data_IF_461262826149
#
_entry.id   IF_461262826149
#
_cell.length_a   1.000
_cell.length_b   1.000
_cell.length_c   1.000
_cell.angle_alpha   90.00
_cell.angle_beta   90.00
_cell.angle_gamma   90.00
#
_symmetry.space_group_name_H-M   'P 1'
#
loop_
_entity.id
_entity.type
_entity.pdbx_description
1 polymer ?
#
# COMPACT_ATOMS: atom_id res chain seq x y z
N UNK A 1 41.73 -5.66 17.64
CA UNK A 1 41.20 -4.62 18.62
C UNK A 1 40.69 -3.52 18.24
N UNK A 2 40.82 -3.09 16.87
CA UNK A 2 39.30 -1.95 16.38
C UNK A 2 38.39 -2.28 15.99
N UNK A 3 38.43 -3.70 15.53
CA UNK A 3 37.39 -4.30 15.35
C UNK A 3 36.36 -4.64 16.15
N UNK A 4 36.84 -5.09 17.52
CA UNK A 4 35.84 -5.38 18.72
C UNK A 4 35.69 -3.45 18.98
N UNK A 5 36.10 -2.36 19.15
CA UNK A 5 35.99 -1.55 19.27
C UNK A 5 35.01 -0.97 18.71
N UNK A 6 35.06 -1.12 17.24
CA UNK A 6 34.07 -0.69 16.75
C UNK A 6 32.72 -1.36 16.30
N UNK A 7 32.56 -2.80 16.84
CA UNK A 7 31.64 -3.17 16.99
C UNK A 7 30.81 -3.02 18.31
N UNK A 8 31.54 -2.81 19.41
CA UNK A 8 31.15 -2.32 20.80
C UNK A 8 30.31 -1.17 20.46
N UNK A 9 31.11 0.04 19.83
CA UNK A 9 30.45 1.47 19.28
C UNK A 9 29.21 1.14 18.72
N UNK A 10 28.72 0.56 17.70
CA UNK A 10 27.90 0.21 17.03
C UNK A 10 26.86 -0.27 17.58
N UNK A 11 26.79 -1.23 18.62
CA UNK A 11 25.89 -1.75 19.66
C UNK A 11 25.77 -0.44 20.58
N UNK A 12 26.57 0.40 21.08
CA UNK A 12 26.49 1.27 22.18
C UNK A 12 25.97 2.47 21.16
N UNK A 13 25.96 2.98 20.16
CA UNK A 13 25.77 4.06 19.75
C UNK A 13 25.84 5.50 20.77
N UNK A 14 26.85 5.83 21.36
CA UNK A 14 26.71 6.62 22.68
C UNK A 14 26.20 8.25 21.76
N UNK A 15 26.57 8.32 20.00
CA UNK A 15 25.97 9.55 19.35
C UNK A 15 24.89 9.67 19.50
N UNK A 16 23.79 8.37 19.34
CA UNK A 16 22.47 8.36 19.36
C UNK A 16 21.73 8.54 20.24
N UNK A 17 20.66 9.30 19.93
CA UNK A 17 19.71 9.78 21.02
C UNK A 17 18.60 8.82 22.02
N UNK A 18 18.21 8.48 22.84
CA UNK A 18 17.29 7.59 23.69
C UNK A 18 16.15 8.10 23.37
N UNK A 19 15.41 7.22 22.82
CA UNK A 19 13.57 7.33 22.40
C UNK A 19 12.92 7.76 23.95
N UNK A 20 12.60 8.71 24.21
CA UNK A 20 11.74 9.15 25.91
C UNK A 20 10.79 7.93 26.11
N UNK A 21 10.33 7.50 25.38
CA UNK A 21 9.41 6.24 25.72
C UNK A 21 10.14 4.95 25.97
N UNK A 22 11.75 4.67 25.70
CA UNK A 22 12.18 3.67 25.84
C UNK A 22 12.92 3.55 27.15
N UNK A 23 12.51 5.07 27.18
CA UNK A 23 13.76 5.61 28.77
C UNK A 23 12.58 5.83 29.97
N UNK A 24 11.26 5.82 29.24
CA UNK A 24 10.09 5.88 30.47
C UNK A 24 10.33 4.19 31.17
N UNK A 25 10.35 3.51 29.65
CA UNK A 25 9.57 1.68 29.89
C UNK A 25 11.29 1.27 30.58
N UNK A 26 12.19 1.53 30.33
CA UNK A 26 13.59 0.82 30.92
C UNK A 26 14.46 1.82 31.63
N UNK A 27 13.88 2.96 31.86
CA UNK A 27 14.85 3.80 33.21
C UNK A 27 16.06 4.29 32.63
N UNK A 28 17.12 3.76 33.36
CA UNK A 28 18.58 3.89 33.36
C UNK A 28 19.23 2.86 32.18
N UNK A 29 18.39 1.49 31.86
CA UNK A 29 19.15 0.88 31.07
C UNK A 29 19.14 0.90 29.86
N UNK A 30 18.06 2.36 29.42
CA UNK A 30 17.91 2.67 27.77
C UNK A 30 19.17 3.17 27.56
N UNK A 31 19.87 4.51 28.41
CA UNK A 31 21.26 4.30 28.57
C UNK A 31 21.79 4.07 28.06
N UNK A 32 21.98 2.48 28.11
CA UNK A 32 23.31 1.09 27.23
C UNK A 32 22.70 0.72 26.24
N UNK A 33 21.30 0.48 25.72
CA UNK A 33 20.55 0.35 24.86
C UNK A 33 20.17 1.25 23.52
N UNK A 34 21.10 2.46 23.42
CA UNK A 34 20.88 3.26 22.03
C UNK A 34 20.85 3.16 21.12
N UNK A 35 21.73 1.99 20.58
CA UNK A 35 21.70 1.33 19.59
C UNK A 35 20.47 0.64 19.30
N UNK A 36 19.73 -0.44 20.08
CA UNK A 36 19.10 -1.52 20.07
C UNK A 36 17.77 -0.67 19.65
N UNK A 37 16.98 -1.49 18.59
CA UNK A 37 15.47 -1.30 18.66
C UNK A 37 14.83 -1.87 19.15
N UNK A 38 13.95 -1.69 19.93
CA UNK A 38 12.66 -2.98 20.58
C UNK A 38 11.25 -2.85 19.99
N UNK A 39 11.10 -3.93 20.02
CA UNK A 39 9.90 -4.38 19.65
C UNK A 39 8.64 -3.65 20.49
N UNK A 40 7.47 -3.77 19.92
CA UNK A 40 6.26 -3.11 20.39
C UNK A 40 5.90 -3.89 21.83
N UNK A 41 6.37 -5.72 21.65
CA UNK A 41 6.52 -6.44 22.47
C UNK A 41 7.49 -6.22 24.25
N UNK A 42 8.11 -5.73 24.10
CA UNK A 42 8.93 -4.56 25.16
C UNK A 42 8.88 -3.22 25.36
N UNK A 43 8.66 -2.30 24.56
CA UNK A 43 8.44 -1.03 24.98
C UNK A 43 7.06 -0.80 24.97
N UNK A 44 5.99 -1.63 24.77
CA UNK A 44 5.07 -1.55 24.46
C UNK A 44 4.54 -0.61 22.86
N UNK A 45 3.95 -0.41 22.32
CA UNK A 45 2.66 0.41 21.15
C UNK A 45 1.72 -0.12 20.34
N UNK A 46 2.02 -0.25 19.67
CA UNK A 46 0.42 -0.65 18.92
C UNK A 46 0.86 -1.61 17.87
N UNK A 47 0.02 -2.63 17.61
CA UNK A 47 0.11 -3.70 16.27
C UNK A 47 -1.50 -4.00 15.20
N UNK A 48 -1.04 -3.38 14.49
CA UNK A 48 -2.36 -3.04 13.75
C UNK A 48 -2.59 -3.70 12.56
N UNK A 49 -3.44 -4.60 11.79
CA UNK A 49 -3.57 -5.39 10.75
C UNK A 49 -4.54 -4.49 10.12
N UNK A 50 -3.98 -3.90 8.90
CA UNK A 50 -4.44 -3.25 7.68
C UNK A 50 -4.49 -4.01 6.61
N UNK A 51 -6.33 -4.62 6.13
CA UNK A 51 -6.80 -4.84 4.71
C UNK A 51 -6.48 -4.07 4.23
N UNK A 52 -5.79 -4.16 2.63
CA UNK A 52 -5.87 -3.85 1.54
C UNK A 52 -6.89 -4.06 0.76
N UNK A 53 -7.64 -2.74 0.19
CA UNK A 53 -8.81 -3.08 -1.11
C UNK A 53 -8.51 -2.73 -2.46
N UNK A 54 -8.52 -3.89 -3.36
CA UNK A 54 -7.99 -3.61 -4.81
C UNK A 54 -9.14 -4.78 -5.41
N UNK A 55 -9.25 -4.79 -6.62
CA UNK A 55 -9.16 -5.97 -7.47
C UNK A 55 -9.05 -5.89 -8.47
N UNK A 56 -8.81 -6.83 -9.32
CA UNK A 56 -8.20 -7.38 -10.65
C UNK A 56 -9.69 -7.46 -11.28
N UNK A 57 -10.10 -6.70 -12.38
CA UNK A 57 -11.13 -6.56 -13.61
C UNK A 57 -10.40 -6.97 -14.85
N UNK A 58 -11.20 -7.90 -15.56
CA UNK A 58 -10.70 -8.16 -16.59
C UNK A 58 -12.12 -7.96 -17.58
N UNK A 59 -11.39 -7.40 -18.85
CA UNK A 59 -12.49 -6.58 -19.73
C UNK A 59 -12.25 -7.25 -21.34
N UNK A 60 -13.10 -7.72 -21.62
CA UNK A 60 -13.05 -8.28 -22.79
C UNK A 60 -13.02 -7.11 -24.63
N UNK A 61 -12.27 -6.44 -24.91
CA UNK A 61 -12.52 -4.79 -26.01
C UNK A 61 -12.59 -6.19 -27.43
N UNK A 62 -13.35 -5.17 -28.06
CA UNK A 62 -13.33 -5.65 -29.89
C UNK A 62 -12.14 -5.17 -30.41
N UNK A 63 -11.44 -5.99 -30.75
CA UNK A 63 -9.92 -5.61 -31.60
C UNK A 63 -9.81 -4.65 -32.64
N UNK A 64 -11.13 -4.25 -32.99
CA UNK A 64 -11.03 -3.27 -33.88
C UNK A 64 -11.30 -1.70 -33.37
N UNK A 65 -12.00 -1.72 -32.04
CA UNK A 65 -11.99 -0.55 -31.23
C UNK A 65 -11.00 -0.38 -30.47
N UNK A 66 -10.10 -0.99 -30.59
CA UNK A 66 -8.19 -0.62 -29.36
C UNK A 66 -7.54 0.48 -30.42
N UNK A 67 -6.98 1.31 -30.14
CA UNK A 67 -6.94 1.11 -28.55
C UNK A 67 -8.07 2.38 -27.60
N UNK A 68 -8.83 3.00 -29.11
CA UNK A 68 -9.51 4.11 -28.21
C UNK A 68 -10.62 3.83 -26.87
N UNK A 69 -11.09 2.02 -27.49
CA UNK A 69 -12.25 1.96 -26.42
C UNK A 69 -11.51 1.21 -25.15
N UNK A 70 -9.97 1.27 -24.89
CA UNK A 70 -9.70 0.86 -23.92
C UNK A 70 -9.33 1.92 -22.94
N UNK A 71 -8.53 2.60 -23.68
CA UNK A 71 -8.33 4.58 -22.82
C UNK A 71 -9.69 4.94 -22.65
N UNK A 72 -10.90 4.88 -23.38
CA UNK A 72 -12.21 5.45 -23.05
C UNK A 72 -12.61 4.49 -21.59
N UNK A 73 -12.58 3.54 -21.39
CA UNK A 73 -12.65 2.59 -20.46
C UNK A 73 -12.22 3.03 -18.80
N UNK A 74 -10.98 2.68 -19.28
CA UNK A 74 -9.73 3.23 -18.33
C UNK A 74 -10.19 4.92 -17.82
N UNK A 75 -10.32 5.70 -18.66
CA UNK A 75 -10.85 7.05 -17.96
C UNK A 75 -12.09 7.10 -17.38
N UNK A 76 -13.17 6.20 -17.74
CA UNK A 76 -14.05 6.14 -16.68
C UNK A 76 -14.00 5.44 -15.57
N UNK A 77 -13.61 4.96 -15.88
CA UNK A 77 -13.05 3.77 -14.33
C UNK A 77 -12.49 4.81 -13.42
N UNK A 78 -11.70 5.74 -13.90
CA UNK A 78 -10.60 6.34 -12.82
C UNK A 78 -11.19 7.50 -12.37
N UNK A 79 -12.18 8.43 -12.99
CA UNK A 79 -13.11 9.35 -12.75
C UNK A 79 -14.46 9.01 -11.85
N UNK A 80 -14.85 7.54 -12.58
CA UNK A 80 -16.40 7.40 -11.55
C UNK A 80 -15.76 6.45 -10.12
N UNK A 81 -15.06 5.80 -10.42
CA UNK A 81 -14.81 4.91 -9.19
C UNK A 81 -13.82 5.58 -8.30
N UNK A 82 -13.19 6.91 -8.82
CA UNK A 82 -12.36 7.89 -7.96
C UNK A 82 -10.80 7.29 -7.65
N UNK A 83 -10.79 6.44 -8.59
CA UNK A 83 -9.31 5.60 -8.10
C UNK A 83 -8.58 5.32 -9.18
N UNK A 84 -6.80 5.47 -9.15
CA UNK A 84 -5.98 5.00 -10.11
C UNK A 84 -6.48 3.77 -10.85
N UNK A 85 -6.26 3.59 -11.98
CA UNK A 85 -6.47 1.93 -12.79
C UNK A 85 -4.91 1.68 -13.26
N UNK A 86 -4.78 0.67 -13.10
CA UNK A 86 -3.47 0.25 -13.02
C UNK A 86 -3.19 -1.24 -13.92
N UNK A 87 -2.81 -1.27 -15.14
CA UNK A 87 -2.64 -2.17 -16.35
C UNK A 87 -2.05 -3.65 -15.55
N UNK A 88 -2.23 -4.64 -15.70
CA UNK A 88 -1.96 -5.94 -15.17
C UNK A 88 -1.29 -6.85 -16.05
N UNK A 89 -0.46 -7.62 -15.91
CA UNK A 89 0.26 -8.92 -16.82
C UNK A 89 -0.97 -9.93 -16.26
N UNK A 90 -0.36 -11.26 -17.21
CA UNK A 90 -1.56 -12.18 -17.41
C UNK A 90 -0.72 -13.08 -15.61
N UNK A 91 -0.21 -12.98 -14.61
CA UNK A 91 0.22 -13.29 -13.40
C UNK A 91 -0.58 -12.20 -12.54
N UNK A 92 -1.61 -11.35 -12.79
CA UNK A 92 -2.23 -10.45 -11.72
C UNK A 92 -0.75 -9.13 -11.61
N UNK A 93 0.06 -8.75 -11.90
CA UNK A 93 1.07 -8.26 -11.33
C UNK A 93 1.13 -6.95 -12.60
N UNK A 94 1.54 -6.09 -12.01
CA UNK A 94 2.23 -4.98 -12.62
C UNK A 94 2.52 -4.84 -13.85
N UNK A 95 1.85 -4.23 -14.72
CA UNK A 95 2.84 -4.30 -15.96
C UNK A 95 4.20 -3.18 -16.61
N UNK A 96 5.13 -4.03 -16.96
CA UNK A 96 5.94 -3.42 -17.31
C UNK A 96 6.74 -2.88 -18.29
N UNK A 97 6.11 -3.57 -19.48
CA UNK A 97 6.40 -3.75 -20.99
C UNK A 97 5.42 -3.98 -21.52
N UNK A 98 5.32 -3.22 -23.03
CA UNK A 98 4.46 -3.98 -23.69
C UNK A 98 3.04 -3.20 -23.52
N UNK A 99 1.79 -4.04 -24.59
CA UNK A 99 0.72 -3.27 -24.69
C UNK A 99 -0.77 -3.59 -23.78
N UNK A 100 -1.08 -2.91 -22.73
CA UNK A 100 -1.95 -3.25 -21.85
C UNK A 100 -3.04 -4.16 -22.10
N UNK A 101 -3.42 -4.41 -23.16
CA UNK A 101 -4.59 -5.36 -23.65
C UNK A 101 -3.62 -6.73 -24.82
N UNK A 102 -3.97 -7.76 -24.96
CA UNK A 102 -3.54 -8.78 -26.23
C UNK A 102 -4.53 -7.96 -27.46
N UNK A 103 -3.62 -7.05 -28.49
CA UNK A 103 -4.39 -6.95 -29.93
C UNK A 103 -4.96 -8.16 -30.60
N UNK A 104 -4.88 -9.19 -30.37
CA UNK A 104 -5.46 -10.45 -31.09
C UNK A 104 -6.80 -10.65 -30.33
N UNK A 105 -6.75 -10.73 -29.50
CA UNK A 105 -7.72 -11.41 -28.32
C UNK A 105 -8.86 -10.15 -28.04
N UNK A 106 -8.13 -9.19 -27.67
CA UNK A 106 -9.01 -7.87 -27.13
C UNK A 106 -9.17 -7.58 -25.45
N UNK A 107 -8.26 -8.68 -24.55
CA UNK A 107 -8.25 -9.30 -23.37
C UNK A 107 -7.23 -8.19 -22.44
N UNK A 108 -7.94 -7.78 -21.62
CA UNK A 108 -7.22 -6.32 -20.48
C UNK A 108 -6.87 -7.03 -19.58
N UNK A 109 -6.24 -6.71 -18.70
CA UNK A 109 -6.25 -7.01 -16.85
C UNK A 109 -5.97 -5.45 -16.52
N UNK A 110 -6.91 -5.47 -15.45
CA UNK A 110 -6.67 -4.25 -14.91
C UNK A 110 -7.10 -4.35 -13.78
N UNK A 111 -5.89 -3.12 -12.43
CA UNK A 111 -5.98 -3.29 -11.17
C UNK A 111 -7.30 -1.91 -10.34
N UNK A 112 -7.77 -1.93 -9.96
CA UNK A 112 -9.15 -0.65 -9.13
C UNK A 112 -8.45 -0.63 -7.79
N UNK A 113 -8.25 0.37 -7.30
CA UNK A 113 -8.10 0.53 -5.78
C UNK A 113 -9.59 0.03 -4.99
N UNK A 114 -10.69 -0.57 -5.71
CA UNK A 114 -11.96 -1.19 -5.01
C UNK A 114 -12.42 -1.97 -4.82
N UNK A 115 -13.13 -3.02 -3.94
CA UNK A 115 -13.49 -4.20 -3.81
C UNK A 115 -14.36 -4.09 -4.84
N UNK A 116 -14.14 -5.38 -5.56
CA UNK A 116 -15.75 -6.04 -6.15
C UNK A 116 -16.40 -6.75 -5.73
N UNK A 117 -17.48 -6.20 -5.24
CA UNK A 117 -18.68 -6.74 -4.72
C UNK A 117 -19.39 -6.81 -6.12
N UNK A 118 -20.77 -7.56 -5.89
CA UNK A 118 -21.68 -7.47 -7.03
C UNK A 118 -22.63 -6.16 -7.60
N UNK A 119 -22.33 -5.19 -6.62
CA UNK A 119 -23.11 -3.82 -6.74
C UNK A 119 -22.29 -3.08 -7.51
N UNK A 120 -20.38 -3.32 -7.25
CA UNK A 120 -19.72 -2.54 -8.44
C UNK A 120 -19.44 -3.25 -9.48
N UNK A 121 -19.98 -4.51 -9.39
CA UNK A 121 -19.14 -4.91 -11.29
C UNK A 121 -20.43 -4.75 -11.72
N UNK A 122 -22.18 -4.54 -10.69
CA UNK A 122 -23.24 -4.29 -12.20
C UNK A 122 -22.80 -2.71 -12.23
N UNK A 123 -22.58 -1.65 -11.37
CA UNK A 123 -21.82 -0.49 -11.78
C UNK A 123 -20.75 -0.80 -13.05
N UNK A 124 -19.78 -0.98 -12.90
CA UNK A 124 -18.64 -1.13 -14.13
C UNK A 124 -19.10 -1.69 -15.31
N UNK A 125 -20.08 -2.47 -14.88
CA UNK A 125 -20.55 -2.59 -16.65
C UNK A 125 -22.00 -2.62 -17.34
N UNK A 126 -22.93 -1.12 -16.21
CA UNK A 126 -23.30 -0.16 -16.37
C UNK A 126 -22.67 1.28 -17.32
N UNK A 127 -21.59 1.40 -16.66
CA UNK A 127 -20.52 2.36 -17.03
C UNK A 127 -19.53 2.21 -18.50
N UNK A 128 -19.41 1.17 -18.27
CA UNK A 128 -18.73 0.23 -19.66
C UNK A 128 -19.28 0.31 -20.62
N UNK A 129 -20.78 -0.04 -20.49
CA UNK A 129 -21.71 0.04 -21.42
C UNK A 129 -21.21 -1.60 -23.06
N UNK A 130 -21.37 -0.47 -24.08
CA UNK A 130 -21.13 -1.38 -25.11
C UNK A 130 -19.69 -1.62 -25.39
N UNK A 131 -18.83 -1.10 -24.95
CA UNK A 131 -17.27 -0.56 -25.44
C UNK A 131 -16.28 -1.57 -24.77
N UNK A 132 -16.82 -2.55 -23.85
CA UNK A 132 -15.72 -3.49 -23.42
C UNK A 132 -17.04 -4.94 -22.61
N UNK A 133 -16.76 -5.87 -22.84
CA UNK A 133 -17.31 -6.65 -21.86
C UNK A 133 -16.84 -7.23 -20.62
N UNK A 134 -17.10 -6.67 -19.46
CA UNK A 134 -16.87 -7.73 -18.34
C UNK A 134 -16.83 -9.32 -18.24
N UNK A 135 -15.59 -9.80 -18.32
CA UNK A 135 -15.38 -11.40 -17.44
C UNK A 135 -15.65 -11.49 -16.28
N UNK A 136 -16.95 -11.20 -15.67
CA UNK A 136 -17.08 -11.78 -14.24
C UNK A 136 -16.22 -12.28 -13.38
N UNK A 137 -16.57 -14.12 -13.89
CA UNK A 137 -15.33 -15.22 -14.17
C UNK A 137 -14.30 -15.36 -13.61
N UNK A 138 -13.58 -13.90 -14.61
CA UNK A 138 -11.75 -13.67 -14.07
C UNK A 138 -11.73 -12.60 -13.03
N UNK A 139 -12.75 -12.14 -12.48
CA UNK A 139 -12.75 -11.15 -11.25
C UNK A 139 -11.79 -11.51 -10.10
N UNK A 140 -10.84 -11.28 -9.34
CA UNK A 140 -10.13 -11.65 -8.19
C UNK A 140 -10.55 -10.20 -7.08
N UNK A 141 -10.43 -10.45 -6.28
CA UNK A 141 -9.86 -9.05 -4.62
C UNK A 141 -8.93 -9.81 -4.30
N UNK A 142 -7.91 -9.47 -5.52
CA UNK A 142 -6.54 -9.22 -5.15
C UNK A 142 -5.71 -8.50 -5.35
N UNK A 143 -4.72 -7.84 -4.81
CA UNK A 143 -3.52 -6.57 -4.77
C UNK A 143 -2.04 -7.10 -5.14
N UNK A 144 -1.98 -6.64 -6.16
CA UNK A 144 -0.91 -6.66 -6.67
C UNK A 144 0.42 -6.32 -5.88
N UNK A 145 1.50 -6.88 -6.08
CA UNK A 145 3.05 -6.61 -5.47
C UNK A 145 3.08 -5.29 -5.16
N UNK A 146 3.25 -4.41 -6.97
CA UNK A 146 3.64 -3.10 -6.78
C UNK A 146 2.95 -2.24 -6.12
N UNK A 147 1.62 -2.32 -6.20
CA UNK A 147 0.55 -1.38 -5.59
C UNK A 147 0.23 -1.83 -3.45
N UNK A 148 0.46 -2.76 -3.41
CA UNK A 148 0.85 -3.52 -1.96
C UNK A 148 2.23 -2.38 -1.57
N UNK A 149 3.14 -2.34 -2.61
CA UNK A 149 4.80 -1.82 -2.01
C UNK A 149 4.59 -0.10 -2.00
N UNK A 150 3.60 0.59 -2.82
CA UNK A 150 3.64 1.68 -2.91
C UNK A 150 2.71 2.00 -1.08
N UNK A 151 1.61 1.56 -1.26
CA UNK A 151 0.44 1.70 0.33
C UNK A 151 1.51 1.79 1.09
N UNK A 152 2.46 0.54 1.18
CA UNK A 152 3.47 0.14 2.85
C UNK A 152 4.22 1.61 2.33
N UNK A 153 5.10 1.97 1.51
CA UNK A 153 5.46 3.44 1.44
C UNK A 153 5.37 4.23 1.82
N UNK A 154 3.76 4.69 1.21
CA UNK A 154 2.91 5.52 1.73
C UNK A 154 2.83 5.67 3.15
N UNK A 155 2.35 4.62 3.93
CA UNK A 155 2.18 4.45 5.18
C UNK A 155 3.27 4.85 6.26
N UNK A 156 4.58 3.96 6.00
CA UNK A 156 5.55 4.29 6.16
C UNK A 156 6.13 5.89 6.17
N UNK A 157 5.79 6.47 5.35
CA UNK A 157 6.49 7.60 5.50
C UNK A 157 5.21 8.67 6.09
N UNK A 158 4.24 8.37 6.11
CA UNK A 158 2.72 9.17 7.15
C UNK A 158 3.45 8.85 8.39
N UNK A 159 3.51 7.49 9.04
CA UNK A 159 4.20 7.03 10.36
C UNK A 159 5.01 7.55 11.08
N UNK A 160 6.62 7.36 10.03
CA UNK A 160 7.77 7.74 10.11
C UNK A 160 9.04 7.78 9.18
N UNK A 161 8.56 9.00 8.60
CA UNK A 161 9.32 10.07 7.68
C UNK A 161 10.59 10.32 7.80
N UNK A 162 11.18 10.12 8.89
CA UNK A 162 12.46 9.95 9.46
C UNK A 162 13.44 8.79 9.90
N UNK A 163 12.02 7.69 9.66
CA UNK A 163 12.61 6.26 10.13
C UNK A 163 13.45 6.19 12.00
N UNK A 164 12.97 7.27 12.54
CA UNK A 164 13.60 7.40 13.96
C UNK A 164 12.27 6.75 14.79
N UNK A 165 11.62 6.12 14.59
CA UNK A 165 10.09 5.67 15.56
C UNK A 165 10.20 3.79 15.30
N UNK A 166 10.83 3.84 14.35
CA UNK A 166 11.61 1.90 14.11
C UNK A 166 9.80 1.40 13.80
N UNK A 167 9.28 2.04 12.46
CA UNK A 167 8.08 1.49 12.14
C UNK A 167 8.20 0.54 11.31
N UNK A 168 7.14 -1.00 11.98
CA UNK A 168 7.56 -2.03 10.58
C UNK A 168 6.44 -1.96 10.31
N UNK A 169 6.16 -2.32 8.70
CA UNK A 169 5.52 -2.53 7.76
C UNK A 169 5.95 -3.66 7.04
N UNK A 170 4.44 -4.81 7.01
CA UNK A 170 5.18 -5.97 6.59
C UNK A 170 3.75 -6.71 5.78
N UNK A 171 3.67 -7.20 4.81
CA UNK A 171 3.03 -7.78 4.25
C UNK A 171 2.46 -9.19 4.86
N UNK A 172 1.40 -9.68 4.87
CA UNK A 172 1.15 -10.58 5.31
C UNK A 172 -0.26 -11.74 4.64
N UNK A 173 0.63 -12.50 3.41
CA UNK A 173 0.09 -12.83 2.29
C UNK A 173 -0.50 -11.34 1.33
N UNK A 174 -1.54 -11.82 0.56
CA UNK A 174 -2.03 -10.67 -0.27
C UNK A 174 -2.31 -9.85 0.23
N UNK A 175 -3.65 -9.24 0.41
CA UNK A 175 -4.51 -7.97 0.93
C UNK A 175 -3.64 -8.08 2.18
N UNK A 176 -2.99 -8.43 3.46
CA UNK A 176 -2.81 -7.82 4.78
C UNK A 176 -1.54 -7.23 5.01
N UNK A 177 -1.46 -6.06 5.75
CA UNK A 177 -0.19 -5.21 6.41
C UNK A 177 -0.74 -5.23 7.55
N UNK A 178 1.02 -5.89 7.98
CA UNK A 178 1.01 -5.91 9.73
C UNK A 178 1.90 -4.68 9.55
N UNK A 179 1.28 -3.89 10.58
CA UNK A 179 1.51 -2.80 11.01
C UNK A 179 1.96 -2.86 12.23
N UNK A 180 3.24 -2.36 12.78
CA UNK A 180 3.61 -2.33 14.27
C UNK A 180 4.86 -1.24 14.66
N UNK A 181 4.36 -0.34 15.28
CA UNK A 181 5.33 1.02 15.42
C UNK A 181 5.40 0.90 17.29
N UNK A 182 6.41 0.99 17.78
CA UNK A 182 6.92 0.76 19.31
C UNK A 182 6.11 2.31 19.48
N UNK A 183 6.06 2.39 20.58
CA UNK A 183 5.72 3.72 21.51
C UNK A 183 4.97 4.78 20.31
N UNK A 184 3.87 3.90 20.44
CA UNK A 184 2.52 4.45 19.58
C UNK A 184 1.51 4.27 20.20
N UNK A 185 0.35 5.08 20.67
CA UNK A 185 -0.97 4.19 21.16
C UNK A 185 -2.04 3.92 19.78
N UNK A 186 -2.91 3.41 19.97
CA UNK A 186 -3.97 2.54 19.18
C UNK A 186 -4.38 4.21 18.62
N UNK A 187 -4.91 5.25 19.29
CA UNK A 187 -5.85 6.39 18.60
C UNK A 187 -4.66 7.06 18.42
N UNK A 188 -3.65 7.24 18.58
CA UNK A 188 -2.67 8.26 17.54
C UNK A 188 -2.69 7.30 16.53
N UNK A 189 -2.38 5.66 16.26
CA UNK A 189 -1.87 5.18 14.70
C UNK A 189 -3.14 4.99 14.17
N UNK A 190 -4.35 5.24 14.58
CA UNK A 190 -5.55 5.12 13.61
C UNK A 190 -5.49 6.52 13.49
N UNK A 191 -5.12 7.52 13.78
CA UNK A 191 -5.15 8.95 13.23
C UNK A 191 -4.40 9.08 12.10
N UNK A 192 -3.02 8.31 11.97
CA UNK A 192 -1.90 8.56 11.48
C UNK A 192 -2.04 8.19 10.14
N UNK A 193 -2.60 6.36 10.14
CA UNK A 193 -2.97 5.69 9.40
C UNK A 193 -4.44 5.97 8.70
N UNK A 194 -5.73 6.35 9.29
CA UNK A 194 -6.96 6.23 8.70
C UNK A 194 -7.17 7.53 8.31
N UNK A 195 -6.58 8.76 7.87
CA UNK A 195 -6.41 9.81 7.15
C UNK A 195 -6.24 9.17 5.54
N UNK A 196 -7.53 8.92 5.13
CA UNK A 196 -7.27 8.36 3.62
C UNK A 196 -7.05 10.01 3.32
N UNK A 197 -5.83 10.14 2.38
CA UNK A 197 -5.39 11.15 1.90
C UNK A 197 -6.14 11.77 0.69
N UNK A 198 -6.95 11.94 0.94
CA UNK A 198 -7.60 13.28 -0.01
C UNK A 198 -6.85 14.37 0.38
N UNK A 199 -5.81 15.18 -0.91
CA UNK A 199 -4.90 16.28 -0.59
C UNK A 199 -6.30 17.09 -1.80
N UNK A 200 -7.05 17.98 -1.18
CA UNK A 200 -8.07 18.84 -1.38
C UNK A 200 -7.32 20.37 -1.18
N UNK A 201 -6.90 20.86 -2.36
CA UNK A 201 -6.04 22.07 -1.96
C UNK A 201 -7.29 22.74 -2.59
N UNK A 202 -7.11 23.34 -1.43
CA UNK A 202 -8.42 24.99 -1.58
C UNK A 202 -7.26 25.85 -1.66
N UNK A 203 -7.45 26.79 -2.99
CA UNK A 203 -7.16 28.46 -2.78
C UNK A 203 -7.83 29.29 -2.15
N UNK A 204 -7.77 29.88 -1.01
CA UNK A 204 -8.45 31.09 -0.72
C UNK A 204 -7.81 32.45 -1.38
N UNK A 205 -8.56 33.24 -2.15
CA UNK A 205 -8.21 34.64 -2.68
C UNK A 205 -7.98 35.45 -1.71
#
# INVERSE_FOLDING_TARGET
>A
MLVALLSVASVWRPWAGVNERTRSTLGWASEFTRGLNFGVDIVGGSRILLSLQASHLVFQFSPSELPGAYEEVVGILENELHTRVLPLDEHGEALKEGLPYDPHTGVARVEVGVRATEGLLNLVENLVGSRARLLRENVTNEVCTQTRNEVIEILKNRVDPLGTRGAVLKALGGNLILYEVPALTPQEAEVLLGKQGRLEIWLEN
#
